data_IF_465655802630
#
_entry.id   IF_465655802630
#
_cell.length_a   1.000
_cell.length_b   1.000
_cell.length_c   1.000
_cell.angle_alpha   90.00
_cell.angle_beta   90.00
_cell.angle_gamma   90.00
#
_symmetry.space_group_name_H-M   'P 1'
#
loop_
_entity.id
_entity.type
_entity.pdbx_description
1 polymer ?
#
# COMPACT_ATOMS: atom_id res chain seq x y z
N UNK A 1 16.35 0.27 -12.52
CA UNK A 1 15.85 0.09 -11.05
C UNK A 1 14.98 -0.25 -10.45
N UNK A 2 14.37 -1.65 -9.84
CA UNK A 2 13.39 -1.82 -9.74
C UNK A 2 13.36 -1.02 -8.21
N UNK A 3 11.96 -0.21 -7.83
CA UNK A 3 11.56 0.56 -6.96
C UNK A 3 11.46 -0.67 -5.71
N UNK A 4 11.97 -0.04 -4.51
CA UNK A 4 11.73 -1.08 -3.50
C UNK A 4 10.39 -0.48 -2.95
N UNK A 5 9.33 -1.23 -3.01
CA UNK A 5 8.45 -0.99 -2.64
C UNK A 5 7.96 -1.26 -0.89
N UNK A 6 8.99 -2.31 -0.31
CA UNK A 6 9.07 -2.42 1.30
C UNK A 6 9.40 -1.60 1.97
N UNK A 7 10.75 -0.88 1.34
CA UNK A 7 11.40 0.35 1.71
C UNK A 7 10.72 1.60 2.36
N UNK A 8 9.65 1.83 0.76
CA UNK A 8 8.73 2.96 0.82
C UNK A 8 7.91 2.52 2.15
N UNK A 9 7.02 1.75 2.00
CA UNK A 9 6.34 1.25 3.19
C UNK A 9 6.68 1.14 4.33
N UNK A 10 8.19 0.76 4.54
CA UNK A 10 8.54 0.86 6.28
C UNK A 10 8.77 2.40 6.43
N UNK A 11 9.22 3.25 5.50
CA UNK A 11 8.88 4.67 5.66
C UNK A 11 7.54 5.47 6.24
N UNK A 12 6.97 4.93 5.61
CA UNK A 12 5.43 5.30 4.68
C UNK A 12 4.40 5.25 6.38
N UNK A 13 4.89 3.89 6.81
CA UNK A 13 4.10 3.39 7.88
C UNK A 13 4.75 3.82 9.13
N UNK A 14 6.07 4.46 9.42
CA UNK A 14 6.70 4.95 10.60
C UNK A 14 6.77 6.40 10.48
N UNK A 15 6.19 7.00 9.72
CA UNK A 15 5.73 8.72 9.77
C UNK A 15 4.63 9.41 10.58
N UNK A 16 4.64 9.78 11.22
CA UNK A 16 3.58 10.23 12.51
C UNK A 16 2.23 11.04 11.97
N UNK A 17 1.01 10.46 11.99
CA UNK A 17 -0.21 10.88 11.56
C UNK A 17 -0.36 12.13 12.55
N UNK A 18 -0.96 12.72 11.57
CA UNK A 18 -1.84 14.38 12.07
C UNK A 18 -3.32 14.16 12.05
N UNK A 19 -3.47 13.53 10.84
CA UNK A 19 -5.03 13.06 10.90
C UNK A 19 -5.30 12.08 9.86
N UNK A 20 -6.47 11.58 10.61
CA UNK A 20 -6.78 10.28 9.57
C UNK A 20 -8.52 10.00 10.23
N UNK A 21 -8.89 9.52 8.71
CA UNK A 21 -10.34 8.95 8.63
C UNK A 21 -10.57 7.71 7.88
N UNK A 22 -11.34 7.10 8.23
CA UNK A 22 -11.41 5.91 7.49
C UNK A 22 -13.36 6.02 6.84
N UNK A 23 -14.03 4.65 6.07
CA UNK A 23 -14.84 4.85 5.57
C UNK A 23 -14.72 5.36 4.26
N UNK A 24 -16.11 5.80 3.74
CA UNK A 24 -15.88 6.22 2.25
C UNK A 24 -14.97 7.11 1.56
N UNK A 25 -14.59 8.33 2.55
CA UNK A 25 -13.73 9.36 2.44
C UNK A 25 -12.17 8.90 3.07
N UNK A 26 -11.58 7.69 2.84
CA UNK A 26 -10.75 7.55 4.07
C UNK A 26 -9.11 8.06 3.36
N UNK A 27 -8.44 8.86 4.52
CA UNK A 27 -7.21 9.08 4.62
C UNK A 27 -6.49 9.11 5.79
N UNK A 28 -5.15 9.35 5.24
CA UNK A 28 -4.37 9.37 6.54
C UNK A 28 -3.13 10.83 6.08
N UNK A 29 -3.30 11.44 6.90
CA UNK A 29 -2.15 13.10 6.50
C UNK A 29 -1.20 12.95 7.49
N UNK A 30 0.09 13.53 7.23
CA UNK A 30 0.95 13.50 7.00
C UNK A 30 1.55 14.63 7.30
N UNK A 31 2.59 15.15 8.42
CA UNK A 31 3.30 16.60 7.83
C UNK A 31 4.38 16.44 6.49
N UNK A 32 3.85 17.61 5.56
CA UNK A 32 4.62 17.67 4.66
C UNK A 32 6.35 18.51 5.80
N UNK A 33 6.79 17.92 6.38
CA UNK A 33 7.99 18.47 6.61
C UNK A 33 9.54 17.95 5.70
N UNK A 34 10.44 18.77 5.65
CA UNK A 34 11.42 18.78 5.30
C UNK A 34 12.38 16.77 5.45
N UNK A 35 11.96 16.99 6.81
CA UNK A 35 12.53 15.29 7.42
C UNK A 35 11.83 14.13 6.48
N UNK A 36 10.32 14.25 7.26
CA UNK A 36 9.27 13.27 5.68
C UNK A 36 9.70 13.25 4.74
N UNK A 37 9.72 14.30 3.53
CA UNK A 37 10.57 14.38 2.53
C UNK A 37 11.52 13.62 2.02
N UNK A 38 12.61 14.24 2.99
CA UNK A 38 14.32 13.63 3.11
C UNK A 38 14.39 11.95 3.19
N UNK A 39 13.58 12.06 4.20
CA UNK A 39 13.58 10.22 4.80
C UNK A 39 12.57 9.39 3.33
N UNK A 40 11.69 9.74 2.45
CA UNK A 40 11.04 9.61 1.43
C UNK A 40 11.69 9.49 0.30
N UNK A 41 12.53 10.35 -0.15
CA UNK A 41 13.71 10.57 -1.26
C UNK A 41 14.58 9.70 -1.03
N UNK A 42 14.67 9.47 0.29
CA UNK A 42 16.32 8.59 0.42
C UNK A 42 15.94 6.75 0.27
N UNK A 43 14.69 6.81 0.55
CA UNK A 43 13.74 5.11 -0.16
C UNK A 43 13.43 5.44 -1.83
N UNK A 44 13.97 6.41 -2.25
CA UNK A 44 13.23 6.34 -3.75
C UNK A 44 12.27 7.06 -4.73
N UNK A 45 11.68 7.98 -3.51
CA UNK A 45 10.06 8.59 -4.04
C UNK A 45 10.86 10.03 -4.28
N UNK A 46 10.15 10.05 -5.64
CA UNK A 46 10.50 11.48 -6.27
C UNK A 46 10.00 13.01 -5.47
N UNK A 47 10.58 13.94 -5.63
CA UNK A 47 9.88 14.95 -4.89
C UNK A 47 8.24 15.43 -5.59
N UNK A 48 8.29 15.40 -7.02
CA UNK A 48 7.09 15.48 -7.98
C UNK A 48 6.52 14.46 -7.43
N UNK A 49 6.49 13.66 -6.82
CA UNK A 49 5.77 12.83 -6.44
C UNK A 49 5.12 12.88 -5.12
N UNK A 50 5.68 13.25 -4.21
CA UNK A 50 4.98 13.94 -3.06
C UNK A 50 4.38 14.97 -3.02
N UNK A 51 4.79 15.92 -4.05
CA UNK A 51 4.28 17.55 -4.48
C UNK A 51 2.49 17.62 -4.97
N UNK A 52 2.76 16.05 -5.65
CA UNK A 52 0.85 15.55 -6.09
C UNK A 52 0.32 15.22 -4.99
N UNK A 53 0.56 14.95 -3.91
CA UNK A 53 -0.53 14.17 -2.75
C UNK A 53 -0.44 15.37 -1.46
N UNK A 54 0.57 16.30 -1.76
CA UNK A 54 0.43 17.01 -0.78
C UNK A 54 -0.41 18.64 -0.85
N UNK A 55 -0.76 19.00 0.41
CA UNK A 55 -2.50 20.11 0.24
C UNK A 55 -1.79 20.81 1.71
N UNK A 56 -2.28 21.75 1.91
CA UNK A 56 -2.12 22.40 3.44
C UNK A 56 -1.09 22.36 4.42
N UNK A 57 -0.01 22.14 3.70
CA UNK A 57 1.05 21.51 4.72
C UNK A 57 1.32 19.66 5.05
N UNK A 58 0.37 19.45 4.68
CA UNK A 58 0.24 17.60 5.34
C UNK A 58 0.20 17.08 3.61
N UNK A 59 0.52 15.65 3.51
CA UNK A 59 0.15 15.08 2.33
C UNK A 59 -0.18 13.57 2.87
N UNK A 60 -1.62 13.15 1.76
CA UNK A 60 -1.91 11.71 2.13
C UNK A 60 -1.18 10.70 1.48
N UNK A 61 -0.47 9.91 2.88
CA UNK A 61 0.14 8.78 2.50
C UNK A 61 -0.55 7.53 1.79
N UNK A 62 -2.47 7.61 2.20
CA UNK A 62 -2.94 6.69 1.59
C UNK A 62 -3.25 6.62 0.26
N UNK A 63 -3.76 7.85 -0.35
CA UNK A 63 -3.90 8.22 -1.69
C UNK A 63 -2.37 7.50 -2.12
N UNK A 64 -1.08 8.30 -1.79
CA UNK A 64 0.30 8.02 -2.27
C UNK A 64 0.41 6.69 -2.54
N UNK A 65 0.20 5.75 -1.75
CA UNK A 65 0.63 4.45 -1.43
C UNK A 65 -0.12 3.44 -2.75
N UNK A 66 -1.48 3.64 -2.89
CA UNK A 66 -2.56 2.98 -3.83
C UNK A 66 -2.50 3.74 -5.14
N UNK A 67 -2.03 4.89 -5.35
CA UNK A 67 -2.10 5.72 -6.90
C UNK A 67 -0.46 5.17 -7.58
N UNK A 68 0.15 5.10 -6.39
CA UNK A 68 2.10 5.04 -6.99
C UNK A 68 2.23 3.17 -7.09
N UNK A 69 0.94 2.62 -6.50
CA UNK A 69 1.13 0.75 -6.62
C UNK A 69 1.93 0.38 -5.63
N UNK A 70 2.44 1.24 -4.65
CA UNK A 70 3.75 1.04 -3.43
C UNK A 70 3.02 0.02 -2.51
N UNK A 71 1.67 0.14 -2.17
CA UNK A 71 0.96 -0.88 -1.32
C UNK A 71 0.14 -1.70 -2.00
N UNK A 72 -0.57 -2.98 -1.69
CA UNK A 72 -0.79 -4.02 -1.99
C UNK A 72 -2.45 -4.10 -1.19
N UNK A 73 -2.01 -3.68 -0.18
CA UNK A 73 -3.50 -3.24 1.02
C UNK A 73 -3.01 -2.65 2.23
N UNK A 74 -4.13 -2.43 2.96
CA UNK A 74 -3.75 -1.70 4.34
C UNK A 74 -4.34 -2.98 5.57
N UNK A 75 -3.74 -3.07 5.93
CA UNK A 75 -4.32 -3.99 7.10
C UNK A 75 -3.65 -3.59 8.55
N UNK A 76 -4.64 -3.77 9.85
CA UNK A 76 -3.95 -3.71 10.71
C UNK A 76 -3.26 -2.58 11.31
N UNK A 77 -3.84 -1.06 10.66
CA UNK A 77 -3.32 0.10 10.84
C UNK A 77 -1.96 0.57 10.21
N UNK A 78 -1.88 -0.39 8.86
CA UNK A 78 -0.21 -0.25 8.05
C UNK A 78 -0.51 -1.00 6.58
N UNK A 79 0.31 0.08 5.98
CA UNK A 79 0.26 -0.80 4.29
C UNK A 79 1.25 -1.41 4.58
N UNK A 80 0.57 -2.51 3.65
CA UNK A 80 1.08 -4.09 3.24
C UNK A 80 1.70 -3.97 1.77
N UNK A 81 3.09 -4.66 1.31
CA UNK A 81 3.32 -4.87 -0.02
C UNK A 81 3.70 -6.13 0.38
N UNK A 82 2.83 -7.30 -0.76
CA UNK A 82 2.77 -8.64 -0.64
C UNK A 82 3.66 -9.49 -1.68
N UNK A 83 4.56 -10.18 -0.91
CA UNK A 83 5.67 -10.95 -1.45
C UNK A 83 5.22 -11.69 -2.61
N UNK A 84 6.13 -12.18 -3.75
CA UNK A 84 5.66 -12.83 -4.77
C UNK A 84 4.81 -13.83 -5.03
N UNK A 85 4.26 -14.64 -5.47
CA UNK A 85 3.23 -15.50 -5.47
C UNK A 85 3.47 -16.63 -5.77
N UNK A 86 4.80 -17.33 -5.58
CA UNK A 86 5.78 -18.36 -5.87
C UNK A 86 5.13 -19.45 -5.21
N UNK A 87 5.73 -20.89 -5.22
CA UNK A 87 5.32 -21.94 -5.17
C UNK A 87 5.30 -22.69 -3.52
N UNK A 88 6.22 -21.66 -2.65
CA UNK A 88 6.21 -21.31 -1.33
C UNK A 88 5.13 -20.91 -0.51
N UNK A 89 4.30 -19.99 -1.18
CA UNK A 89 2.75 -19.21 -1.41
C UNK A 89 1.33 -20.08 -1.74
N UNK A 90 1.84 -21.07 -2.34
CA UNK A 90 0.80 -21.77 -2.86
C UNK A 90 0.96 -22.82 -2.03
N UNK A 91 1.95 -23.66 -1.60
CA UNK A 91 2.00 -24.58 -0.94
C UNK A 91 1.32 -24.03 0.93
N UNK A 92 1.64 -23.23 1.47
CA UNK A 92 0.91 -22.55 2.24
C UNK A 92 -0.15 -22.06 2.40
N UNK A 93 -0.70 -21.36 1.05
CA UNK A 93 -2.09 -21.37 1.22
C UNK A 93 -2.83 -22.77 1.63
N UNK A 94 -2.87 -23.84 0.38
CA UNK A 94 -3.34 -24.76 -0.02
C UNK A 94 -3.02 -25.71 1.33
N UNK A 95 -2.15 -25.73 2.06
CA UNK A 95 -2.23 -26.66 3.49
C UNK A 95 -2.96 -25.73 4.59
N UNK A 96 -3.34 -24.90 4.31
CA UNK A 96 -4.30 -24.04 5.61
C UNK A 96 -3.33 -23.63 6.37
N UNK A 97 -2.22 -22.64 6.28
CA UNK A 97 -1.25 -22.30 6.90
C UNK A 97 -1.11 -20.62 6.67
N UNK A 98 -1.70 -20.34 5.49
CA UNK A 98 -1.99 -18.72 5.39
C UNK A 98 -3.14 -18.46 5.58
N UNK A 99 -3.31 -16.73 5.47
CA UNK A 99 -4.51 -15.94 6.04
C UNK A 99 -5.77 -15.90 5.17
N UNK A 100 -6.66 -15.62 5.64
CA UNK A 100 -7.90 -15.18 4.76
C UNK A 100 -7.05 -14.37 2.95
N UNK A 101 -6.26 -13.32 3.59
CA UNK A 101 -6.04 -12.60 2.57
C UNK A 101 -5.24 -13.39 1.66
N UNK A 102 -4.20 -13.51 2.02
CA UNK A 102 -3.33 -15.02 0.90
C UNK A 102 -4.35 -15.96 0.24
N UNK A 103 -5.45 -16.76 0.91
CA UNK A 103 -6.32 -17.28 0.19
C UNK A 103 -7.31 -16.41 -0.99
N UNK A 104 -7.62 -14.94 -0.72
CA UNK A 104 -7.89 -14.78 -1.66
C UNK A 104 -7.05 -13.85 -2.91
N UNK A 105 -5.74 -13.74 -2.48
CA UNK A 105 -4.84 -13.72 -3.53
C UNK A 105 -4.25 -14.76 -4.31
N UNK A 106 -4.44 -16.13 -3.69
CA UNK A 106 -4.66 -17.15 -4.70
C UNK A 106 -5.84 -17.44 -5.41
N UNK A 107 -6.67 -17.06 -4.77
CA UNK A 107 -8.05 -17.49 -5.98
C UNK A 107 -8.27 -16.24 -6.84
N UNK A 108 -7.81 -14.84 -6.47
CA UNK A 108 -7.26 -13.70 -7.80
C UNK A 108 -6.45 -14.19 -8.68
N UNK A 109 -5.62 -15.29 -8.74
CA UNK A 109 -4.53 -15.56 -9.68
C UNK A 109 -5.27 -16.55 -10.75
N UNK A 110 -5.59 -17.87 -9.79
CA UNK A 110 -6.50 -19.06 -10.36
C UNK A 110 -7.90 -18.67 -11.33
N UNK A 111 -8.78 -17.72 -10.43
CA UNK A 111 -10.08 -17.44 -11.17
C UNK A 111 -10.05 -15.82 -11.36
N UNK A 112 -9.29 -15.07 -11.79
CA UNK A 112 -9.80 -13.36 -11.67
C UNK A 112 -10.94 -12.79 -12.16
N UNK A 113 -11.72 -14.09 -13.17
CA UNK A 113 -13.02 -13.45 -13.04
C UNK A 113 -13.93 -13.78 -11.93
N UNK A 114 -13.63 -14.08 -10.60
CA UNK A 114 -14.43 -13.87 -9.83
C UNK A 114 -14.43 -13.11 -8.59
N UNK A 115 -13.83 -12.13 -8.91
CA UNK A 115 -12.96 -11.36 -7.50
C UNK A 115 -13.44 -10.06 -8.54
N UNK A 116 -13.35 -9.75 -9.78
CA UNK A 116 -14.05 -8.65 -10.35
C UNK A 116 -15.12 -8.77 -10.42
N UNK A 117 -16.25 -8.26 -9.37
CA UNK A 117 -17.36 -7.73 -9.31
C UNK A 117 -17.73 -7.33 -10.67
N UNK A 118 -18.74 -7.77 -11.52
CA UNK A 118 -19.25 -7.58 -12.64
C UNK A 118 -19.92 -6.22 -12.23
N UNK A 119 -19.53 -5.15 -12.51
CA UNK A 119 -20.22 -3.96 -12.55
C UNK A 119 -20.90 -4.04 -14.20
N UNK A 120 -21.78 -4.39 -14.71
CA UNK A 120 -22.49 -4.13 -15.46
C UNK A 120 -23.40 -3.17 -15.26
N UNK A 121 -22.53 -1.89 -16.65
CA UNK A 121 -23.06 -0.69 -16.49
C UNK A 121 -24.18 -0.72 -17.40
#
# INVERSE_FOLDING_TARGET
MSVNKQAILDVLNSLEVVEQQGGDDCYILVADSEENRSRLMAVGVQSETIDRYAEGGTFCILAMAFSEKYADDYENGKLVVWGPLDDEFRYRVLNGEGTAADAERLLRMVEPGLTEGEVQS
#
